data_IF_981909564843
#
_entry.id   IF_981909564843
#
_cell.length_a   1.000
_cell.length_b   1.000
_cell.length_c   1.000
_cell.angle_alpha   90.00
_cell.angle_beta   90.00
_cell.angle_gamma   90.00
#
_symmetry.space_group_name_H-M   'P 1'
#
loop_
_entity.id
_entity.type
_entity.pdbx_description
1 polymer ?
#
# COMPACT_ATOMS: atom_id res chain seq x y z
N UNK A 1 21.76 7.35 -72.03
CA UNK A 1 21.95 5.65 -70.88
C UNK A 1 22.01 6.45 -69.67
N UNK A 2 20.44 7.83 -69.19
CA UNK A 2 21.01 8.33 -68.44
C UNK A 2 18.77 8.23 -67.78
N UNK A 3 17.81 7.98 -68.79
CA UNK A 3 16.49 6.85 -69.01
C UNK A 3 16.64 6.50 -67.84
N UNK A 4 17.18 5.27 -67.89
CA UNK A 4 17.10 4.32 -67.57
C UNK A 4 17.45 4.17 -65.73
N UNK A 5 18.06 5.11 -65.26
CA UNK A 5 18.98 5.34 -63.93
C UNK A 5 17.61 6.41 -63.32
N UNK A 6 16.99 6.97 -63.62
CA UNK A 6 15.74 7.70 -62.96
C UNK A 6 14.91 6.92 -62.87
N UNK A 7 14.15 5.89 -63.67
CA UNK A 7 12.88 4.77 -63.67
C UNK A 7 13.65 3.85 -62.09
N UNK A 8 15.39 3.16 -62.30
CA UNK A 8 15.63 2.57 -61.11
C UNK A 8 15.32 3.20 -60.10
N UNK A 9 15.77 4.49 -59.82
CA UNK A 9 15.71 5.47 -58.51
C UNK A 9 14.01 5.78 -58.12
N UNK A 10 13.41 5.85 -59.01
CA UNK A 10 12.10 5.85 -58.67
C UNK A 10 11.17 4.98 -58.56
N UNK A 11 11.56 4.02 -58.65
CA UNK A 11 11.03 2.45 -58.33
C UNK A 11 11.42 2.10 -56.65
N UNK A 12 13.14 2.46 -56.34
CA UNK A 12 13.74 2.52 -55.17
C UNK A 12 12.47 3.26 -54.17
N UNK A 13 12.36 4.63 -54.40
CA UNK A 13 11.84 5.64 -53.63
C UNK A 13 10.11 5.21 -53.14
N UNK A 14 9.56 4.63 -54.58
CA UNK A 14 8.28 3.49 -53.95
C UNK A 14 7.99 2.67 -53.39
N UNK A 15 9.33 1.84 -53.46
CA UNK A 15 9.33 1.09 -52.80
C UNK A 15 9.71 1.41 -51.19
N UNK A 16 10.52 2.33 -51.14
CA UNK A 16 10.63 2.43 -49.71
C UNK A 16 9.62 3.18 -49.22
N UNK A 17 8.81 3.94 -49.46
CA UNK A 17 7.88 4.74 -49.80
C UNK A 17 6.61 3.45 -49.02
N UNK A 18 6.23 2.74 -49.72
CA UNK A 18 5.47 1.81 -49.54
C UNK A 18 5.63 0.11 -47.96
N UNK A 19 7.14 0.67 -48.05
CA UNK A 19 7.60 0.22 -46.64
C UNK A 19 7.38 0.44 -45.41
N UNK A 20 7.49 1.77 -45.80
CA UNK A 20 7.39 2.88 -44.63
C UNK A 20 5.85 2.80 -44.26
N UNK A 21 5.08 2.82 -44.95
CA UNK A 21 3.74 2.80 -45.11
C UNK A 21 3.24 1.91 -44.36
N UNK A 22 3.78 0.87 -44.81
CA UNK A 22 3.53 -0.89 -44.02
C UNK A 22 4.01 -0.76 -42.68
N UNK A 23 4.72 -0.34 -42.31
CA UNK A 23 5.54 0.11 -41.18
C UNK A 23 5.05 0.67 -40.37
N UNK A 24 4.62 1.63 -40.43
CA UNK A 24 3.78 2.76 -39.67
C UNK A 24 2.41 2.55 -39.66
N UNK A 25 1.47 1.24 -40.65
CA UNK A 25 0.53 0.88 -40.11
C UNK A 25 0.71 -0.45 -39.60
N UNK A 26 1.40 -1.03 -39.11
CA UNK A 26 1.65 -1.80 -38.17
C UNK A 26 2.27 -1.07 -36.78
N UNK A 27 3.24 -0.21 -36.75
CA UNK A 27 3.28 0.32 -35.59
C UNK A 27 1.72 0.89 -35.16
N UNK A 28 0.79 1.75 -35.95
CA UNK A 28 -0.53 2.76 -34.99
C UNK A 28 -0.84 1.08 -34.78
N UNK A 29 -1.44 -0.11 -35.49
CA UNK A 29 -1.99 -0.88 -35.27
C UNK A 29 -1.60 -1.54 -33.59
N UNK A 30 -0.25 -1.59 -33.77
CA UNK A 30 0.30 -2.34 -32.35
C UNK A 30 -0.10 -0.99 -30.71
N UNK A 31 0.25 0.46 -31.35
CA UNK A 31 -0.27 1.29 -30.63
C UNK A 31 -2.12 1.22 -29.89
N UNK A 32 -2.79 1.06 -31.04
CA UNK A 32 -4.02 0.82 -30.81
C UNK A 32 -4.13 -0.55 -29.91
N UNK A 33 -3.72 -0.85 -30.05
CA UNK A 33 -3.91 -2.60 -29.41
C UNK A 33 -3.36 -2.13 -27.49
N UNK A 34 -1.95 -1.41 -27.45
CA UNK A 34 -1.78 -1.10 -26.38
C UNK A 34 -2.76 0.20 -25.63
N UNK A 35 -3.17 0.47 -26.60
CA UNK A 35 -4.53 1.53 -25.88
C UNK A 35 -5.43 0.83 -25.16
N UNK A 36 -5.61 -0.34 -26.25
CA UNK A 36 -7.63 -0.79 -25.48
C UNK A 36 -6.95 -1.83 -24.42
N UNK A 37 -5.55 -2.20 -24.64
CA UNK A 37 -5.00 -3.04 -23.20
C UNK A 37 -5.37 -2.14 -22.04
N UNK A 38 -4.74 -0.92 -22.27
CA UNK A 38 -4.54 0.33 -21.13
C UNK A 38 -5.75 0.57 -20.93
N UNK A 39 -6.41 0.69 -21.51
CA UNK A 39 -8.19 0.91 -21.05
C UNK A 39 -9.27 0.64 -20.59
N UNK A 40 -8.99 -0.79 -21.02
CA UNK A 40 -9.37 -1.98 -20.06
C UNK A 40 -8.26 -2.99 -19.02
N UNK A 41 -7.67 -2.34 -19.00
CA UNK A 41 -6.66 -2.58 -17.44
C UNK A 41 -8.13 -2.61 -16.23
N UNK A 42 -8.08 -3.58 -15.57
CA UNK A 42 -8.99 -3.62 -14.70
C UNK A 42 -9.34 -2.76 -13.16
N UNK A 43 -10.14 -2.42 -13.04
CA UNK A 43 -11.10 -1.57 -12.02
C UNK A 43 -11.38 -3.19 -11.17
N UNK A 44 -10.64 -3.40 -10.24
CA UNK A 44 -11.12 -4.70 -9.22
C UNK A 44 -11.74 -3.61 -7.97
N UNK A 45 -13.15 -4.14 -8.15
CA UNK A 45 -14.39 -4.23 -7.26
C UNK A 45 -14.52 -5.13 -6.38
N UNK A 46 -14.31 -5.27 -5.34
CA UNK A 46 -14.33 -6.07 -4.64
C UNK A 46 -15.50 -5.90 -3.64
N UNK A 47 -16.96 -6.66 -3.59
CA UNK A 47 -18.28 -6.24 -3.19
C UNK A 47 -17.96 -7.40 -1.72
N UNK A 48 -17.71 -6.54 -0.44
CA UNK A 48 -18.04 -7.07 0.40
C UNK A 48 -19.53 -7.35 1.25
N UNK A 49 -20.51 -8.26 1.65
CA UNK A 49 -21.95 -8.23 2.16
C UNK A 49 -21.87 -7.11 2.81
N UNK A 50 -21.14 -7.07 3.68
CA UNK A 50 -21.66 -6.33 5.05
C UNK A 50 -21.12 -4.67 4.86
N UNK A 51 -20.72 -4.39 3.41
CA UNK A 51 -20.02 -2.83 3.25
C UNK A 51 -21.20 -2.13 2.82
N UNK A 52 -21.58 -0.85 3.04
CA UNK A 52 -22.35 0.00 3.07
C UNK A 52 -21.66 0.74 1.69
N UNK A 53 -20.45 0.45 1.40
CA UNK A 53 -20.07 1.41 0.19
C UNK A 53 -19.02 0.11 -0.89
N UNK A 54 -18.81 0.22 -1.96
CA UNK A 54 -17.83 -0.77 -2.94
C UNK A 54 -16.54 -0.32 -2.62
N UNK A 55 -15.54 -1.47 -2.13
CA UNK A 55 -13.97 -1.22 -2.13
C UNK A 55 -13.03 -1.07 -3.73
N UNK A 56 -12.59 0.01 -3.76
CA UNK A 56 -12.30 -0.08 -5.26
C UNK A 56 -10.59 -0.14 -5.20
N UNK A 57 -10.04 -0.67 -5.96
CA UNK A 57 -8.48 -0.95 -5.95
C UNK A 57 -8.36 -0.64 -7.52
N UNK A 58 -6.99 0.42 -7.91
CA UNK A 58 -7.27 0.40 -9.02
C UNK A 58 -5.19 0.93 -9.21
N UNK A 59 -5.02 0.90 -10.54
CA UNK A 59 -3.48 1.37 -10.79
C UNK A 59 -3.37 2.84 -10.48
N UNK A 60 -4.32 3.56 -10.27
CA UNK A 60 -4.28 4.70 -9.92
C UNK A 60 -4.26 5.35 -8.10
N UNK A 61 -4.77 3.70 -7.35
CA UNK A 61 -4.66 4.17 -6.05
C UNK A 61 -5.72 3.36 -5.33
N UNK A 62 -5.81 3.36 -3.92
CA UNK A 62 -6.77 3.16 -3.38
C UNK A 62 -8.12 3.79 -2.95
N UNK A 63 -9.21 3.24 -3.09
CA UNK A 63 -10.33 3.97 -2.39
C UNK A 63 -10.39 4.74 -0.76
N UNK A 64 -10.74 5.20 -0.17
CA UNK A 64 -10.94 5.35 0.94
C UNK A 64 -11.48 4.51 2.23
N UNK A 65 -12.53 3.91 1.50
CA UNK A 65 -13.08 2.69 2.79
C UNK A 65 -12.11 1.54 3.01
N UNK A 66 -11.46 1.43 1.31
CA UNK A 66 -10.81 0.28 1.43
C UNK A 66 -9.78 0.40 2.86
N UNK A 67 -8.61 2.06 2.13
CA UNK A 67 -7.69 2.40 3.10
C UNK A 67 -8.31 2.55 4.46
N UNK A 68 -9.37 2.98 4.71
CA UNK A 68 -10.50 2.48 6.36
C UNK A 68 -10.02 1.12 6.57
N UNK A 69 -10.83 0.24 6.03
CA UNK A 69 -10.70 -1.36 5.95
C UNK A 69 -9.72 -1.76 6.68
N UNK A 70 -8.65 -1.58 6.00
CA UNK A 70 -7.33 -2.09 5.76
C UNK A 70 -6.35 -1.38 7.28
N UNK A 71 -7.06 -0.30 7.16
CA UNK A 71 -6.54 0.63 8.74
C UNK A 71 -6.81 -0.48 9.31
N UNK A 72 -7.79 -0.46 9.80
CA UNK A 72 -8.52 -1.18 11.36
C UNK A 72 -8.13 -2.04 11.37
N UNK A 73 -8.07 -3.07 10.31
CA UNK A 73 -7.34 -4.68 10.46
C UNK A 73 -6.11 -4.29 11.39
N UNK A 74 -5.71 -3.70 10.38
CA UNK A 74 -3.92 -3.62 10.71
C UNK A 74 -3.40 -2.87 12.25
N UNK A 75 -4.55 -1.99 12.48
CA UNK A 75 -4.17 -1.12 13.81
C UNK A 75 -4.47 -2.52 15.19
N UNK A 76 -5.65 -3.42 14.94
CA UNK A 76 -5.66 -4.33 15.46
C UNK A 76 -4.53 -5.36 15.91
N UNK A 77 -4.26 -5.48 14.55
CA UNK A 77 -3.38 -6.42 14.25
C UNK A 77 -1.84 -6.14 15.15
N UNK A 78 -1.58 -4.97 14.61
CA UNK A 78 -0.36 -4.27 15.38
C UNK A 78 -0.26 -3.86 16.97
N UNK A 79 -1.08 -3.03 17.23
CA UNK A 79 -1.79 -3.03 18.96
C UNK A 79 -1.85 -3.63 19.81
N UNK A 80 -2.73 -4.66 19.29
CA UNK A 80 -3.46 -5.95 20.06
C UNK A 80 -1.68 -6.87 20.25
N UNK A 81 -1.40 -7.03 21.68
CA UNK A 81 -0.02 -7.80 21.93
C UNK A 81 -0.33 -8.15 22.80
N UNK A 82 -0.36 -9.67 23.46
CA UNK A 82 0.39 -10.35 24.67
C UNK A 82 1.46 -11.60 24.44
N UNK A 83 1.96 -11.78 25.92
CA UNK A 83 3.12 -12.98 25.83
C UNK A 83 2.60 -14.01 24.81
N UNK A 84 1.41 -14.66 24.75
CA UNK A 84 1.14 -15.52 23.97
C UNK A 84 0.65 -15.65 22.81
N UNK A 85 0.99 -14.18 22.10
CA UNK A 85 0.81 -13.92 20.44
C UNK A 85 1.66 -13.59 20.52
N UNK A 86 3.07 -12.82 20.92
CA UNK A 86 4.34 -12.29 20.05
C UNK A 86 4.79 -13.00 18.93
N UNK A 87 4.65 -13.96 18.96
CA UNK A 87 5.15 -15.04 17.78
C UNK A 87 4.65 -14.48 16.40
N UNK A 88 3.23 -15.00 16.84
CA UNK A 88 2.18 -14.85 15.47
C UNK A 88 1.97 -13.49 15.30
N UNK A 89 2.23 -12.26 16.01
CA UNK A 89 1.89 -10.87 15.46
C UNK A 89 3.34 -10.35 14.81
N UNK A 90 4.46 -11.02 15.47
CA UNK A 90 5.58 -10.52 14.43
C UNK A 90 5.76 -10.86 13.35
N UNK A 91 5.47 -12.41 13.09
CA UNK A 91 5.24 -13.06 11.30
C UNK A 91 3.98 -12.02 10.86
N UNK A 92 2.65 -12.01 11.59
CA UNK A 92 1.31 -11.27 10.61
C UNK A 92 2.40 -9.47 10.17
N UNK A 93 2.50 -9.11 11.27
CA UNK A 93 2.93 -7.61 11.05
C UNK A 93 4.14 -7.73 10.07
N UNK A 94 5.23 -8.59 9.55
CA UNK A 94 6.13 -8.12 8.98
C UNK A 94 5.24 -9.04 7.30
N UNK A 95 4.68 -9.74 7.00
CA UNK A 95 3.50 -10.38 6.45
C UNK A 95 2.87 -9.27 5.28
N UNK A 96 2.34 -8.34 6.33
CA UNK A 96 1.96 -6.96 5.19
C UNK A 96 2.79 -5.79 5.34
N UNK A 97 4.00 -5.82 5.88
CA UNK A 97 4.91 -4.81 5.43
C UNK A 97 5.40 -4.65 4.36
N UNK A 98 6.26 -3.52 3.68
CA UNK A 98 6.70 -3.29 2.98
C UNK A 98 8.05 -4.19 2.67
N UNK A 99 8.73 -4.76 1.56
CA UNK A 99 10.03 -5.46 1.35
C UNK A 99 11.14 -4.05 1.49
N UNK A 100 10.99 -2.69 0.99
CA UNK A 100 11.61 -1.63 1.33
C UNK A 100 12.04 -1.44 3.18
N UNK A 101 10.77 -1.35 3.97
CA UNK A 101 10.73 -1.44 5.15
C UNK A 101 10.84 -2.62 6.38
N UNK A 102 10.99 -3.91 6.16
CA UNK A 102 10.85 -4.93 6.29
C UNK A 102 12.30 -4.88 7.12
N UNK A 103 13.17 -4.74 6.71
CA UNK A 103 14.72 -5.05 8.10
C UNK A 103 14.41 -3.91 9.47
N UNK A 104 14.01 -2.56 9.18
CA UNK A 104 13.96 -1.76 10.01
C UNK A 104 12.53 -2.09 11.27
N UNK A 105 11.20 -2.14 10.27
CA UNK A 105 10.15 -3.00 11.29
C UNK A 105 10.84 -3.99 11.94
N UNK A 106 11.24 -5.27 11.26
CA UNK A 106 11.63 -6.33 11.78
C UNK A 106 12.36 -6.08 13.52
N UNK A 107 13.68 -4.67 13.33
CA UNK A 107 14.27 -4.31 14.21
C UNK A 107 13.56 -4.10 15.40
N UNK A 108 12.69 -3.76 15.33
CA UNK A 108 11.64 -2.74 15.92
C UNK A 108 10.55 -3.66 17.01
N UNK A 109 9.96 -4.90 16.06
CA UNK A 109 9.34 -5.66 16.48
C UNK A 109 9.96 -6.91 17.57
N UNK A 110 11.30 -6.78 17.43
CA UNK A 110 12.26 -7.68 17.42
C UNK A 110 12.51 -6.96 19.34
N UNK A 111 12.91 -5.58 19.63
CA UNK A 111 12.95 -5.15 20.60
C UNK A 111 11.80 -5.43 21.41
N UNK A 112 10.70 -4.93 20.72
CA UNK A 112 9.69 -5.24 21.69
C UNK A 112 9.15 -6.85 22.16
N UNK A 113 9.56 -7.94 21.40
CA UNK A 113 9.47 -8.84 21.37
C UNK A 113 10.11 -9.81 22.53
N UNK A 114 11.76 -8.92 22.55
CA UNK A 114 12.47 -8.85 23.93
C UNK A 114 12.14 -8.41 24.94
N UNK A 115 11.57 -7.54 25.22
CA UNK A 115 10.99 -6.86 26.42
C UNK A 115 10.06 -7.21 26.99
N UNK A 116 8.80 -8.34 25.78
CA UNK A 116 7.94 -8.62 26.16
C UNK A 116 8.28 -10.10 26.76
N UNK A 117 9.06 -10.93 26.18
CA UNK A 117 9.15 -12.07 26.92
C UNK A 117 9.46 -12.04 27.80
N UNK A 118 8.73 -13.06 28.43
CA UNK A 118 8.65 -13.29 29.86
C UNK A 118 7.92 -12.79 30.92
N UNK A 119 7.68 -11.16 30.22
CA UNK A 119 6.55 -10.36 31.07
C UNK A 119 5.06 -10.75 31.00
N UNK A 120 4.37 -10.27 32.00
CA UNK A 120 3.50 -10.66 32.35
C UNK A 120 2.21 -9.30 31.34
N UNK A 121 2.79 -8.65 30.49
CA UNK A 121 1.99 -7.58 29.79
C UNK A 121 1.33 -7.92 29.13
N UNK A 122 -0.02 -7.50 28.93
CA UNK A 122 -0.74 -7.32 27.37
C UNK A 122 -1.15 -6.30 27.49
N UNK A 123 -1.71 -5.73 26.06
CA UNK A 123 -1.97 -4.26 25.69
C UNK A 123 -2.89 -4.73 24.43
N UNK A 124 -4.11 -3.77 24.83
CA UNK A 124 -4.92 -4.11 23.91
C UNK A 124 -5.54 -2.67 23.32
N UNK A 125 -6.01 -1.94 22.22
CA UNK A 125 -6.35 -0.74 21.87
C UNK A 125 -7.67 -0.72 21.25
N UNK A 126 -8.40 0.37 21.79
CA UNK A 126 -9.97 0.49 21.82
C UNK A 126 -10.23 1.86 20.66
N UNK A 127 -10.35 1.32 19.15
CA UNK A 127 -10.53 2.61 18.47
C UNK A 127 -11.62 3.43 18.56
N UNK A 128 -11.41 4.95 17.82
CA UNK A 128 -12.64 5.65 18.59
C UNK A 128 -12.54 6.33 17.31
N UNK A 129 -10.96 6.75 16.92
CA UNK A 129 -11.79 7.96 15.55
C UNK A 129 -10.88 7.29 14.63
N UNK A 130 -10.82 7.22 13.48
CA UNK A 130 -10.02 7.36 12.42
C UNK A 130 -9.66 8.80 11.16
N UNK A 131 -8.31 8.90 11.10
CA UNK A 131 -8.24 9.74 9.90
C UNK A 131 -7.54 9.46 8.36
N UNK A 132 -8.10 9.30 7.61
CA UNK A 132 -7.94 8.65 6.16
C UNK A 132 -6.91 9.09 5.60
N UNK A 133 -6.18 9.29 4.69
CA UNK A 133 -6.08 10.15 3.70
C UNK A 133 -5.27 9.35 1.75
N UNK A 134 -6.24 8.55 1.13
CA UNK A 134 -5.57 8.28 0.36
C UNK A 134 -4.47 8.75 -0.61
N UNK A 135 -4.58 9.84 -0.60
CA UNK A 135 -3.93 10.80 -1.76
C UNK A 135 -2.68 10.82 -1.32
N UNK A 136 -2.12 10.81 0.27
CA UNK A 136 -0.88 10.82 0.31
C UNK A 136 -0.52 9.25 1.23
N UNK A 137 -1.82 8.37 1.04
CA UNK A 137 -1.29 6.92 1.46
C UNK A 137 -0.88 6.91 3.04
N UNK A 138 -1.24 7.69 4.15
CA UNK A 138 -1.09 7.84 5.38
C UNK A 138 -2.74 7.30 5.93
N UNK A 139 -2.65 6.93 7.55
CA UNK A 139 -3.56 7.32 8.54
C UNK A 139 -3.67 7.17 9.59
N UNK A 140 -4.27 7.74 10.13
CA UNK A 140 -4.26 7.93 11.64
C UNK A 140 -5.47 6.94 12.18
N UNK A 141 -5.16 6.25 13.86
CA UNK A 141 -6.60 5.78 14.50
C UNK A 141 -6.06 6.33 15.89
N UNK A 142 -6.92 6.96 16.02
CA UNK A 142 -6.98 7.47 17.78
C UNK A 142 -7.70 6.94 18.62
N UNK A 143 -7.35 6.45 19.74
CA UNK A 143 -8.39 5.55 21.21
C UNK A 143 -7.41 5.43 21.77
N UNK A 144 -8.16 4.34 22.82
CA UNK A 144 -7.06 3.92 24.33
C UNK A 144 -6.75 2.68 24.19
N UNK A 145 -5.21 3.07 24.36
CA UNK A 145 -4.13 1.89 24.72
C UNK A 145 -4.24 1.40 26.40
N UNK A 146 -4.98 0.06 26.59
CA UNK A 146 -4.65 -0.18 27.95
C UNK A 146 -3.93 -1.40 27.55
N UNK A 147 -3.15 -1.01 29.12
CA UNK A 147 -1.88 -1.99 29.50
C UNK A 147 -2.78 -2.76 30.62
N UNK A 148 -2.38 -4.32 30.61
CA UNK A 148 -2.37 -5.41 31.89
C UNK A 148 -1.54 -5.78 32.00
N UNK A 149 -1.08 -6.14 33.67
CA UNK A 149 -0.15 -6.56 33.80
C UNK A 149 -0.07 -7.69 34.71
N UNK A 150 -0.65 -9.18 34.28
CA UNK A 150 -0.71 -10.04 35.38
C UNK A 150 -2.78 -9.96 35.08
N UNK A 151 -3.05 -9.95 36.26
CA UNK A 151 -4.65 -9.57 36.70
C UNK A 151 -5.34 -8.16 36.80
N UNK A 152 -4.60 -7.48 36.58
CA UNK A 152 -4.98 -5.48 36.90
C UNK A 152 -4.34 -4.72 35.62
N UNK A 153 -5.25 -4.45 35.55
CA UNK A 153 -5.36 -2.97 34.14
C UNK A 153 -4.47 -1.67 34.95
N UNK A 154 -3.05 -1.15 34.25
CA UNK A 154 -2.07 -0.68 35.24
C UNK A 154 -2.09 0.65 34.32
N UNK A 155 -2.79 1.00 33.36
CA UNK A 155 -2.80 2.40 32.81
C UNK A 155 -3.94 1.87 31.45
N UNK A 156 -4.33 3.24 31.16
CA UNK A 156 -5.45 3.72 29.91
C UNK A 156 -5.49 4.67 29.40
N UNK A 157 -4.50 4.98 28.11
CA UNK A 157 -4.32 6.21 27.78
C UNK A 157 -4.61 6.65 26.36
N UNK A 158 -5.13 7.50 25.94
CA UNK A 158 -5.62 7.93 24.96
C UNK A 158 -3.93 8.69 24.03
N UNK A 159 -4.46 7.33 22.59
CA UNK A 159 -2.86 7.59 21.51
C UNK A 159 -3.50 7.59 20.09
N UNK A 160 -2.58 8.32 19.47
CA UNK A 160 -2.76 8.12 18.36
C UNK A 160 -2.00 7.50 17.46
N UNK A 161 -1.87 6.88 16.85
CA UNK A 161 -0.88 6.00 15.70
C UNK A 161 -1.36 6.47 14.26
N UNK A 162 0.00 6.58 13.66
CA UNK A 162 -0.05 6.76 12.05
C UNK A 162 0.39 5.67 11.28
N UNK A 163 -0.15 5.21 10.33
CA UNK A 163 -0.05 4.01 9.42
C UNK A 163 0.42 4.61 8.36
N UNK A 164 1.84 4.72 7.53
CA UNK A 164 2.42 5.03 6.26
C UNK A 164 1.83 3.83 5.43
N UNK A 165 1.78 3.78 4.60
CA UNK A 165 1.38 2.81 2.84
C UNK A 165 2.15 2.98 2.08
N UNK A 166 2.69 1.99 1.32
CA UNK A 166 3.06 2.17 0.12
C UNK A 166 1.93 1.29 -1.05
N UNK A 167 1.23 2.03 -2.08
CA UNK A 167 0.62 0.89 -3.19
C UNK A 167 1.70 1.03 -4.56
N UNK A 168 1.47 -0.34 -4.47
CA UNK A 168 2.52 -0.58 -5.72
C UNK A 168 1.96 -2.41 -6.59
N UNK A 169 1.63 -2.29 -7.97
CA UNK A 169 1.02 -3.50 -8.15
C UNK A 169 0.10 -4.02 -7.85
N UNK A 170 -1.33 -3.22 -7.79
CA UNK A 170 -2.41 -3.35 -6.66
C UNK A 170 -1.83 -3.95 -5.13
N UNK A 171 -1.06 -4.38 -4.54
CA UNK A 171 -0.97 -4.70 -3.65
C UNK A 171 -0.62 -2.83 -2.58
N UNK A 172 -1.38 -2.99 -1.65
CA UNK A 172 -1.09 -1.97 -0.29
C UNK A 172 -0.16 -2.37 0.77
N UNK A 173 0.83 -1.89 1.24
CA UNK A 173 2.01 -2.59 2.05
C UNK A 173 2.21 -1.43 2.94
N UNK A 174 2.45 -1.92 4.64
CA UNK A 174 2.69 -1.03 5.58
C UNK A 174 4.26 -0.89 5.58
N UNK A 175 4.52 0.54 5.20
CA UNK A 175 5.83 1.41 5.19
C UNK A 175 6.43 1.35 6.64
N UNK A 176 4.92 2.10 7.66
CA UNK A 176 5.85 2.28 9.23
C UNK A 176 4.33 2.21 10.02
N UNK A 177 4.85 2.54 10.93
CA UNK A 177 3.66 2.81 11.95
C UNK A 177 4.47 3.11 12.93
N UNK A 178 3.79 4.26 14.19
CA UNK A 178 4.48 4.33 15.26
C UNK A 178 3.64 5.54 15.55
N UNK A 179 3.38 5.90 17.08
CA UNK A 179 2.65 6.66 18.00
C UNK A 179 2.84 8.47 17.77
N UNK A 180 2.27 9.22 17.08
CA UNK A 180 1.99 10.18 17.14
C UNK A 180 1.88 11.28 18.04
N UNK A 181 3.22 12.19 18.37
CA UNK A 181 3.59 12.79 19.25
C UNK A 181 3.26 13.87 18.93
N UNK A 182 1.69 14.40 19.90
CA UNK A 182 1.76 16.11 19.77
C UNK A 182 2.37 16.66 20.83
N UNK A 183 3.07 17.10 19.63
CA UNK A 183 4.17 18.30 20.17
C UNK A 183 3.23 19.24 21.09
N UNK A 184 3.60 19.00 22.53
CA UNK A 184 3.97 20.04 23.56
C UNK A 184 4.83 19.78 24.19
N UNK A 185 5.93 19.96 23.17
CA UNK A 185 7.72 20.91 23.81
C UNK A 185 7.69 21.74 22.56
N UNK A 186 6.75 23.05 23.38
CA UNK A 186 7.53 24.17 22.54
C UNK A 186 8.31 24.54 23.50
N UNK A 187 9.74 24.50 23.10
CA UNK A 187 10.81 25.38 23.23
C UNK A 187 10.61 26.04 25.55
N UNK A 188 11.18 25.64 25.76
CA UNK A 188 11.97 26.13 26.79
C UNK A 188 12.85 27.86 26.30
#
# INVERSE_FOLDING_TARGET
MEISYTHAQSQRILKQRNMLVVIAGILGALCAILALITATRDREVVLQPILGSPLVVNSAGVSREYLELVTRDTAVLTLDRSPANLEYWMKSVLDITAPSAQGKIRADLMKIVNEQRGSSIAQFFTIQQMEIDPKNLWSTVTGDLHTIVGNKVVANERRTFRFDWQYSGLSLKLVGFGMVTTGKEKDQ
#
